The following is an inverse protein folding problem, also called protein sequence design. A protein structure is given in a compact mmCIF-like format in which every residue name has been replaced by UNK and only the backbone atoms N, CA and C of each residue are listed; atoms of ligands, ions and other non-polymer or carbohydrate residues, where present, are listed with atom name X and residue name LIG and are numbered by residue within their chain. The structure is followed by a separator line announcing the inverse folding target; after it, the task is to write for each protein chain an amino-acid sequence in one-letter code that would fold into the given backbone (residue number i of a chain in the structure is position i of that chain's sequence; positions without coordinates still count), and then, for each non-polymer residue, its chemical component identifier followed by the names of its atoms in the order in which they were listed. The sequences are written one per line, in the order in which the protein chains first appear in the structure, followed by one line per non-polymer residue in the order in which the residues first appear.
data_IF_545072603642
#
_entry.id   IF_545072603642
#
_cell.length_a   1.000
_cell.length_b   1.000
_cell.length_c   1.000
_cell.angle_alpha   90.00
_cell.angle_beta   90.00
_cell.angle_gamma   90.00
#
_symmetry.space_group_name_H-M   'P 1'
#
loop_
_entity.id
_entity.type
_entity.pdbx_description
1 polymer ?
#
# COMPACT_ATOMS: atom_id res chain seq x y z
N UNK A 1 8.52 14.16 -5.12
CA UNK A 1 7.06 14.08 -4.19
C UNK A 1 6.38 12.82 -5.09
N UNK A 2 5.63 11.77 -4.12
CA UNK A 2 5.45 10.31 -3.79
C UNK A 2 4.12 10.21 -4.25
N UNK A 3 3.03 10.69 -5.37
CA UNK A 3 1.67 10.12 -5.19
C UNK A 3 1.80 8.34 -5.08
N UNK A 4 0.65 8.02 -4.43
CA UNK A 4 0.30 6.51 -4.74
C UNK A 4 -0.94 6.42 -4.68
N UNK A 5 -1.83 5.85 -5.86
CA UNK A 5 -2.69 5.28 -6.42
C UNK A 5 -3.26 4.38 -6.05
N UNK A 6 -4.78 4.11 -5.38
CA UNK A 6 -5.53 3.48 -4.80
C UNK A 6 -7.04 3.44 -5.49
N UNK A 7 -7.35 2.23 -5.76
CA UNK A 7 -8.77 2.02 -6.14
C UNK A 7 -9.48 2.74 -4.79
N UNK A 8 -10.54 3.24 -5.96
CA UNK A 8 -11.71 3.90 -4.67
C UNK A 8 -12.68 3.62 -4.35
N UNK A 9 -13.23 3.25 -2.75
CA UNK A 9 -13.71 2.39 -2.84
C UNK A 9 -15.55 2.79 -2.65
N UNK A 10 -16.09 1.94 -3.57
CA UNK A 10 -17.29 1.74 -3.57
C UNK A 10 -18.08 2.88 -5.16
N UNK A 11 -16.82 3.45 -5.64
CA UNK A 11 -16.83 4.22 -6.68
C UNK A 11 -16.07 3.51 -7.50
N UNK A 12 -16.38 3.60 -9.56
CA UNK A 12 -15.45 3.47 -10.25
C UNK A 12 -14.08 4.59 -10.03
N UNK A 13 -13.44 4.51 -10.15
CA UNK A 13 -12.25 5.70 -9.75
C UNK A 13 -11.01 4.95 -9.52
N UNK A 14 -9.87 5.89 -9.58
CA UNK A 14 -8.59 4.91 -8.53
C UNK A 14 -8.61 7.20 -8.19
N UNK A 15 -7.50 7.13 -7.03
CA UNK A 15 -7.22 7.98 -6.10
C UNK A 15 -5.64 7.91 -5.73
N UNK A 16 -4.99 9.56 -6.51
CA UNK A 16 -3.80 9.39 -5.98
C UNK A 16 -3.59 10.45 -4.39
N UNK A 17 -3.17 9.32 -3.49
CA UNK A 17 -2.89 10.03 -2.19
C UNK A 17 -1.67 10.63 -2.08
N UNK A 18 -1.39 11.68 -1.31
CA UNK A 18 -0.27 11.64 -0.91
C UNK A 18 0.56 11.56 0.21
N UNK A 19 1.39 10.66 0.55
CA UNK A 19 1.59 9.70 2.43
C UNK A 19 1.94 10.68 3.03
N UNK A 20 2.65 11.91 2.48
CA UNK A 20 2.67 13.23 3.80
C UNK A 20 2.12 13.94 4.58
N UNK A 21 0.33 13.94 3.62
CA UNK A 21 -0.65 14.15 4.29
C UNK A 21 -1.81 13.91 5.00
N UNK A 22 -1.16 12.06 5.15
CA UNK A 22 -2.05 11.38 5.30
C UNK A 22 -1.72 11.58 7.05
N UNK A 23 -3.05 11.98 7.62
CA UNK A 23 -3.23 12.03 9.31
C UNK A 23 -3.54 10.77 9.96
N UNK A 24 -4.44 9.69 9.25
CA UNK A 24 -4.80 8.31 9.88
C UNK A 24 -5.17 7.96 9.18
N UNK A 25 -4.90 6.33 9.09
CA UNK A 25 -5.58 5.31 8.73
C UNK A 25 -6.70 4.25 9.28
N UNK A 26 -7.69 4.06 8.98
CA UNK A 26 -8.40 3.16 9.81
C UNK A 26 -9.21 2.49 8.63
N UNK A 27 -9.67 0.70 9.85
CA UNK A 27 -10.58 -0.66 8.97
C UNK A 27 -11.50 0.46 8.26
N UNK A 28 -11.82 0.30 7.08
CA UNK A 28 -13.30 0.30 7.16
C UNK A 28 -14.00 -0.92 7.16
N UNK A 29 -15.64 -0.94 7.22
CA UNK A 29 -16.36 -2.96 6.53
C UNK A 29 -15.73 -3.49 5.29
N UNK A 30 -15.62 -4.43 5.33
CA UNK A 30 -15.25 -5.46 4.21
C UNK A 30 -14.13 -5.20 3.49
N UNK A 31 -13.66 -5.16 2.36
CA UNK A 31 -12.54 -5.19 1.32
C UNK A 31 -11.78 -3.37 1.55
N UNK A 32 -12.31 -3.00 2.10
CA UNK A 32 -11.85 -1.36 2.38
C UNK A 32 -11.29 -0.73 3.55
N UNK A 33 -10.56 0.20 3.17
CA UNK A 33 -9.79 1.31 4.28
C UNK A 33 -9.80 2.62 3.90
N UNK A 34 -10.20 3.18 5.11
CA UNK A 34 -10.41 4.89 5.30
C UNK A 34 -9.45 5.40 5.24
N UNK A 35 -8.78 6.18 4.16
CA UNK A 35 -7.65 7.40 4.88
C UNK A 35 -8.37 8.56 5.23
N UNK A 36 -7.77 9.07 6.36
CA UNK A 36 -7.87 10.37 6.59
C UNK A 36 -6.87 11.73 6.27
N UNK A 37 -7.26 12.46 5.27
CA UNK A 37 -6.34 13.49 4.91
C UNK A 37 -7.10 14.98 5.80
N UNK A 38 -6.47 15.14 6.96
CA UNK A 38 -7.01 16.09 7.40
C UNK A 38 -8.44 15.99 7.58
N UNK A 39 -9.09 16.79 7.35
CA UNK A 39 -10.90 16.86 7.58
C UNK A 39 -11.65 15.94 6.25
N UNK A 40 -10.41 15.41 5.67
CA UNK A 40 -11.04 14.77 4.15
C UNK A 40 -11.01 12.95 4.68
N UNK A 41 -12.04 12.44 4.50
CA UNK A 41 -12.14 10.81 4.58
C UNK A 41 -11.94 10.24 3.08
N UNK A 42 -11.46 9.48 3.15
CA UNK A 42 -10.93 8.54 1.65
C UNK A 42 -11.24 7.37 1.67
N UNK A 43 -12.19 6.69 1.18
CA UNK A 43 -12.29 4.99 1.05
C UNK A 43 -11.55 4.17 -0.04
N UNK A 44 -10.47 3.55 0.36
CA UNK A 44 -9.77 2.88 -0.50
C UNK A 44 -10.15 1.75 -0.79
N UNK A 45 -9.89 0.61 -1.59
CA UNK A 45 -10.10 -0.57 -1.72
C UNK A 45 -8.63 -1.60 -1.21
N UNK A 46 -8.98 -2.95 -0.01
CA UNK A 46 -7.50 -3.48 0.34
C UNK A 46 -8.13 -3.01 2.03
N UNK A 47 -7.08 -4.63 2.29
CA UNK A 47 -7.04 -4.67 3.84
C UNK A 47 -5.92 -3.69 4.57
N UNK A 48 -6.28 -2.84 5.29
CA UNK A 48 -5.90 -1.86 6.59
C UNK A 48 -4.39 -2.21 6.39
N UNK A 49 -3.53 -3.63 6.45
CA UNK A 49 -1.90 -4.09 6.29
C UNK A 49 -1.44 -3.23 5.21
N UNK A 50 -2.36 -3.50 3.81
CA UNK A 50 -2.03 -3.69 2.60
C UNK A 50 -1.81 -2.28 2.56
N UNK A 51 -2.83 -1.15 2.71
CA UNK A 51 -2.64 0.06 2.35
C UNK A 51 -1.53 0.88 3.14
N UNK A 52 -1.42 0.20 4.79
CA UNK A 52 -0.09 1.20 5.29
C UNK A 52 1.16 0.82 4.55
N UNK A 53 1.57 -0.41 3.87
CA UNK A 53 2.51 -1.31 3.82
C UNK A 53 2.79 -0.57 2.61
N UNK A 54 1.96 -0.32 1.91
CA UNK A 54 2.18 1.00 0.72
C UNK A 54 2.38 2.37 0.91
N UNK A 55 1.59 2.68 1.79
CA UNK A 55 2.01 4.38 2.17
C UNK A 55 3.24 4.70 3.18
N UNK A 56 3.58 3.60 3.57
CA UNK A 56 5.67 3.50 4.61
C UNK A 56 6.20 3.15 3.55
N UNK A 57 5.69 2.89 2.25
CA UNK A 57 6.83 2.51 1.36
C UNK A 57 7.35 0.96 1.37
N UNK A 58 6.93 0.23 2.19
CA UNK A 58 6.94 -1.11 2.89
C UNK A 58 7.11 -2.02 2.04
N UNK A 59 8.15 -2.34 1.30
CA UNK A 59 8.36 -3.45 -0.07
C UNK A 59 7.05 -4.23 0.70
N UNK A 60 6.05 -5.18 -0.60
CA UNK A 60 4.92 -5.65 -0.30
C UNK A 60 6.37 -7.22 -0.05
N UNK A 61 5.67 -8.20 1.08
CA UNK A 61 6.30 -9.35 0.72
C UNK A 61 6.59 -9.62 -0.52
N UNK A 62 7.03 -9.78 -1.87
CA UNK A 62 6.62 -9.81 -2.86
C UNK A 62 6.33 -11.45 -2.73
N UNK A 63 4.98 -11.82 -3.30
CA UNK A 63 4.51 -12.94 -3.82
C UNK A 63 5.50 -13.38 -5.11
N UNK A 64 6.73 -13.00 -5.16
CA UNK A 64 7.80 -13.95 -6.05
C UNK A 64 8.53 -15.34 -5.62
N UNK A 65 9.13 -15.88 -6.14
CA UNK A 65 10.22 -16.56 -5.38
C UNK A 65 11.38 -16.05 -4.73
N UNK A 66 11.92 -16.41 -3.61
CA UNK A 66 13.18 -15.98 -3.04
C UNK A 66 14.32 -15.91 -4.03
N UNK A 67 15.01 -14.85 -3.89
CA UNK A 67 16.43 -14.40 -4.74
C UNK A 67 17.20 -15.11 -4.72
N UNK A 68 16.97 -15.99 -5.76
CA UNK A 68 17.96 -17.38 -6.09
C UNK A 68 19.63 -16.38 -5.80
N UNK A 69 20.19 -17.10 -4.39
CA UNK A 69 21.61 -16.74 -4.60
C UNK A 69 22.42 -17.69 -5.05
N UNK A 70 22.86 -16.66 -6.02
CA UNK A 70 23.79 -18.11 -6.92
C UNK A 70 25.37 -17.98 -6.53
N UNK A 71 25.24 -18.96 -6.06
CA UNK A 71 26.10 -19.73 -4.94
C UNK A 71 27.18 -19.82 -5.77
N UNK A 72 28.33 -19.08 -5.73
CA UNK A 72 29.71 -18.76 -6.29
C UNK A 72 30.19 -19.23 -5.34
N UNK A 73 30.33 -20.84 -5.02
CA UNK A 73 31.57 -21.68 -4.23
C UNK A 73 32.41 -22.07 -5.68
N UNK A 74 33.49 -21.26 -5.98
CA UNK A 74 34.58 -21.83 -6.66
C UNK A 74 34.78 -22.89 -5.92
N UNK A 75 34.97 -24.36 -6.72
CA UNK A 75 35.97 -25.48 -5.94
C UNK A 75 36.80 -25.73 -7.09
N UNK A 76 38.17 -25.35 -6.19
CA UNK A 76 39.60 -25.35 -7.12
C UNK A 76 39.81 -27.24 -7.34
#
# INVERSE_FOLDING_TARGET
MKLIVFRKGGEAGEVAINPEHVSHVRTASGPFTDIYIGEQRVAVEGSFAQVIARLTGGVEPAAGPPPQVKSWIATR
#
